data_IF_227701532362
#
_entry.id   IF_227701532362
#
_cell.length_a   1.000
_cell.length_b   1.000
_cell.length_c   1.000
_cell.angle_alpha   90.00
_cell.angle_beta   90.00
_cell.angle_gamma   90.00
#
_symmetry.space_group_name_H-M   'P 1'
#
loop_
_entity.id
_entity.type
_entity.pdbx_description
1 polymer ?
#
# COMPACT_ATOMS: atom_id res chain seq x y z
N UNK A 1 -14.79 10.50 -4.17
CA UNK A 1 -14.09 10.58 -2.92
C UNK A 1 -12.75 9.54 -2.92
N UNK A 2 -11.82 10.39 -3.49
CA UNK A 2 -10.41 9.45 -3.63
C UNK A 2 -10.49 8.92 -2.37
N UNK A 3 -9.89 7.70 -2.43
CA UNK A 3 -9.85 7.03 -0.95
C UNK A 3 -8.06 6.64 -1.19
N UNK A 4 -8.44 7.46 -0.15
CA UNK A 4 -6.48 7.38 0.44
C UNK A 4 -6.07 5.95 0.51
N UNK A 5 -6.11 5.23 0.15
CA UNK A 5 -5.35 3.88 -0.35
C UNK A 5 -4.68 4.13 -1.93
N UNK A 6 -5.47 5.00 -2.29
CA UNK A 6 -5.25 4.90 -3.74
C UNK A 6 -4.21 5.93 -4.30
N UNK A 7 -4.20 6.63 -3.12
CA UNK A 7 -2.97 7.91 -3.32
C UNK A 7 -1.58 7.38 -2.82
N UNK A 8 -1.85 6.36 -1.96
CA UNK A 8 -0.19 6.00 -1.76
C UNK A 8 0.01 5.32 -3.03
N UNK A 9 -1.00 4.43 -3.59
CA UNK A 9 -0.57 3.83 -5.20
C UNK A 9 -0.31 4.71 -6.00
N UNK A 10 -0.30 5.44 -5.72
CA UNK A 10 0.17 7.14 -7.30
C UNK A 10 1.27 8.00 -6.92
N UNK A 11 1.35 7.60 -5.15
CA UNK A 11 2.76 8.40 -4.66
C UNK A 11 4.07 7.74 -4.80
N UNK A 12 4.83 8.23 -6.08
CA UNK A 12 5.90 7.57 -6.86
C UNK A 12 7.18 7.69 -5.90
N UNK A 13 7.22 8.31 -4.46
CA UNK A 13 8.15 7.36 -3.35
C UNK A 13 7.45 5.87 -3.12
N UNK A 14 6.36 5.17 -3.25
CA UNK A 14 6.25 4.20 -2.56
C UNK A 14 6.07 3.25 -4.12
N UNK A 15 5.56 3.68 -5.43
CA UNK A 15 5.32 3.16 -6.28
C UNK A 15 6.34 2.55 -6.92
N UNK A 16 7.45 3.68 -7.75
CA UNK A 16 8.34 3.69 -8.16
C UNK A 16 9.75 3.05 -7.72
N UNK A 17 9.87 1.25 -8.18
CA UNK A 17 10.91 0.62 -7.59
C UNK A 17 11.63 0.94 -7.89
N UNK A 18 12.57 1.54 -6.85
CA UNK A 18 14.11 1.86 -6.97
C UNK A 18 15.24 1.57 -8.26
N UNK A 19 14.67 0.14 -8.23
CA UNK A 19 15.46 -1.16 -9.11
C UNK A 19 15.85 -0.72 -10.69
N UNK A 20 14.29 -0.48 -11.07
CA UNK A 20 13.51 -0.73 -12.28
C UNK A 20 13.63 0.90 -12.68
N UNK A 21 12.86 1.77 -12.12
CA UNK A 21 12.32 2.92 -12.60
C UNK A 21 10.77 3.08 -12.74
N UNK A 22 10.44 2.11 -12.81
CA UNK A 22 9.16 1.74 -13.37
C UNK A 22 8.07 1.27 -12.19
N UNK A 23 6.77 2.04 -11.76
CA UNK A 23 5.76 1.84 -11.19
C UNK A 23 5.33 0.39 -11.48
N UNK A 24 5.98 -0.02 -10.31
CA UNK A 24 5.15 -2.00 -10.43
C UNK A 24 4.00 -1.87 -9.62
N UNK A 25 3.37 -0.79 -8.79
CA UNK A 25 2.75 -1.07 -8.12
C UNK A 25 1.43 -0.78 -8.94
N UNK A 26 1.24 0.22 -9.73
CA UNK A 26 0.37 0.48 -10.88
C UNK A 26 -0.72 -0.69 -11.04
N UNK A 27 -0.35 -1.30 -11.33
CA UNK A 27 -0.95 -2.52 -12.48
C UNK A 27 -1.06 -3.66 -11.07
N UNK A 28 -0.53 -3.79 -9.87
CA UNK A 28 -0.62 -4.60 -9.18
C UNK A 28 -1.55 -5.14 -8.88
N UNK A 29 -1.96 -6.56 -7.96
CA UNK A 29 -3.43 -7.02 -7.22
C UNK A 29 -3.39 -6.23 -5.88
N UNK A 30 -2.36 -5.62 -5.15
CA UNK A 30 -2.57 -5.29 -4.02
C UNK A 30 -3.88 -3.84 -4.26
N UNK A 31 -3.84 -2.75 -5.36
CA UNK A 31 -4.98 -2.50 -5.91
C UNK A 31 -6.50 -2.46 -5.60
N UNK A 32 -6.81 -3.97 -5.88
CA UNK A 32 -7.86 -5.00 -5.50
C UNK A 32 -7.97 -4.76 -4.37
N UNK A 33 -6.97 -5.82 -3.67
CA UNK A 33 -7.21 -6.08 -2.49
C UNK A 33 -6.79 -5.05 -1.07
N UNK A 34 -6.72 -3.60 -1.29
CA UNK A 34 -7.03 -2.69 -0.23
C UNK A 34 -8.21 -2.22 -0.26
N UNK A 35 -9.00 -2.37 0.86
CA UNK A 35 -10.57 -1.43 0.94
C UNK A 35 -9.71 -0.63 1.89
N UNK A 36 -10.49 0.39 1.86
CA UNK A 36 -10.70 1.46 2.73
C UNK A 36 -11.86 1.80 2.92
N UNK A 37 -12.09 2.59 3.90
CA UNK A 37 -13.49 3.18 3.91
C UNK A 37 -13.59 4.65 5.33
N UNK A 38 -14.56 5.28 4.82
CA UNK A 38 -14.83 6.63 5.99
C UNK A 38 -16.10 6.34 6.29
N UNK A 39 -15.84 6.27 7.82
CA UNK A 39 -17.43 5.88 8.25
C UNK A 39 -17.41 7.43 9.13
N UNK A 40 -19.04 7.69 8.90
CA UNK A 40 -18.79 9.08 9.41
C UNK A 40 -20.00 8.46 10.81
N UNK A 41 -19.61 8.55 11.98
CA UNK A 41 -20.35 8.33 12.72
C UNK A 41 -21.46 9.35 13.52
N UNK A 42 -22.74 9.31 14.01
CA UNK A 42 -23.25 10.58 14.66
C UNK A 42 -22.25 11.20 15.69
N UNK A 43 -22.55 12.56 16.12
CA UNK A 43 -21.38 13.67 17.02
C UNK A 43 -20.43 13.66 16.80
N UNK A 44 -20.01 14.16 15.44
CA UNK A 44 -18.87 14.42 14.99
C UNK A 44 -17.44 13.48 14.51
N UNK A 45 -17.88 12.43 15.12
CA UNK A 45 -16.94 11.56 15.30
C UNK A 45 -16.64 11.13 13.52
N UNK A 46 -15.33 11.10 12.73
CA UNK A 46 -15.10 10.57 11.55
C UNK A 46 -14.13 9.34 11.79
N UNK A 47 -14.19 8.10 10.85
CA UNK A 47 -12.94 6.77 11.42
C UNK A 47 -12.91 6.63 10.13
N UNK A 48 -11.49 6.77 9.80
CA UNK A 48 -11.09 6.50 8.83
C UNK A 48 -9.83 4.72 8.76
N UNK A 49 -10.69 4.21 7.84
CA UNK A 49 -10.23 2.23 8.08
C UNK A 49 -9.29 2.28 7.03
N UNK A 50 -7.83 1.79 6.94
CA UNK A 50 -7.71 1.27 5.71
C UNK A 50 -7.08 -0.44 5.61
N UNK A 51 -7.49 -1.21 4.97
CA UNK A 51 -7.31 -2.17 5.31
C UNK A 51 -6.08 -3.24 4.18
N UNK A 52 -4.52 -3.64 4.09
CA UNK A 52 -4.19 -4.12 3.03
C UNK A 52 -3.97 -5.81 3.44
N UNK A 53 -3.65 -6.40 2.18
CA UNK A 53 -3.56 -8.28 2.48
C UNK A 53 -2.06 -7.94 2.82
N UNK A 54 -1.61 -9.29 3.50
CA UNK A 54 -0.27 -9.52 3.76
C UNK A 54 1.12 -9.27 2.89
N UNK A 55 0.33 -8.71 1.75
CA UNK A 55 1.94 -9.05 0.84
C UNK A 55 2.50 -7.70 1.31
N UNK A 56 1.79 -6.66 2.00
CA UNK A 56 2.14 -5.60 2.62
C UNK A 56 3.65 -5.53 3.23
N UNK A 57 3.43 -6.43 4.49
CA UNK A 57 4.94 -6.84 4.60
C UNK A 57 5.99 -7.35 3.83
N UNK A 58 5.60 -8.35 3.47
CA UNK A 58 6.93 -8.39 1.87
C UNK A 58 7.30 -7.17 1.65
N UNK A 59 6.21 -6.28 0.64
CA UNK A 59 6.42 -4.77 0.40
C UNK A 59 7.26 -3.88 1.30
N UNK A 60 7.37 -3.69 2.64
CA UNK A 60 7.54 -2.75 3.50
C UNK A 60 9.25 -3.45 4.17
N UNK A 61 9.32 -5.01 3.59
CA UNK A 61 10.30 -6.08 4.50
C UNK A 61 11.49 -5.27 3.71
N UNK A 62 12.69 -4.42 3.76
CA UNK A 62 14.27 -4.85 3.53
C UNK A 62 14.74 -6.20 3.20
N UNK A 63 14.16 -7.10 2.36
CA UNK A 63 15.15 -8.05 2.00
C UNK A 63 16.71 -8.27 1.79
N UNK A 64 17.87 -8.21 2.52
CA UNK A 64 19.41 -8.62 2.30
C UNK A 64 19.26 -9.40 0.79
N UNK A 65 20.81 -9.09 0.21
CA UNK A 65 21.23 -10.18 -0.52
C UNK A 65 21.38 -11.46 -0.28
N UNK A 66 21.49 -12.27 -0.39
CA UNK A 66 21.64 -14.21 -0.28
C UNK A 66 21.05 -13.63 0.83
N UNK A 67 19.85 -13.59 1.79
CA UNK A 67 18.97 -13.61 2.73
C UNK A 67 18.61 -14.96 2.45
N UNK A 68 18.54 -15.78 3.56
CA UNK A 68 18.26 -17.54 3.85
C UNK A 68 18.90 -18.38 2.98
N UNK A 69 17.80 -19.67 3.08
CA UNK A 69 18.74 -20.76 2.04
C UNK A 69 19.00 -20.38 0.67
N UNK A 70 17.50 -19.64 0.33
CA UNK A 70 17.23 -19.92 -1.28
C UNK A 70 16.14 -18.91 -1.03
N UNK A 71 16.28 -18.61 -2.67
CA UNK A 71 14.64 -17.36 -3.23
C UNK A 71 13.72 -17.90 -2.86
N UNK A 72 12.64 -16.95 -2.96
CA UNK A 72 11.53 -17.65 -3.16
C UNK A 72 11.09 -18.70 -3.77
N UNK A 73 10.07 -19.66 -2.90
CA UNK A 73 9.50 -21.12 -3.87
C UNK A 73 8.68 -20.74 -5.27
N UNK A 74 9.49 -21.79 -5.63
CA UNK A 74 9.28 -21.92 -7.43
C UNK A 74 7.73 -21.65 -7.67
N UNK A 75 6.93 -22.64 -6.52
CA UNK A 75 5.32 -22.48 -7.00
C UNK A 75 4.43 -21.34 -6.42
N UNK A 76 5.51 -20.76 -5.76
CA UNK A 76 4.95 -19.10 -5.57
C UNK A 76 5.19 -17.72 -7.29
N UNK A 77 6.36 -18.32 -7.68
CA UNK A 77 6.80 -17.75 -8.69
C UNK A 77 6.18 -18.02 -10.00
N UNK A 78 5.32 -19.47 -10.04
CA UNK A 78 4.71 -19.79 -10.89
C UNK A 78 3.36 -19.05 -11.45
N UNK A 79 2.72 -18.81 -10.17
CA UNK A 79 1.37 -17.97 -10.20
C UNK A 79 1.83 -16.72 -10.51
N UNK A 80 2.74 -15.82 -10.29
CA UNK A 80 3.35 -14.68 -10.22
C UNK A 80 3.75 -14.57 -12.19
N UNK A 81 4.30 -15.26 -12.75
CA UNK A 81 5.04 -16.15 -13.83
C UNK A 81 3.68 -15.50 -14.69
N UNK A 82 2.84 -16.29 -14.44
CA UNK A 82 1.69 -16.69 -15.42
C UNK A 82 1.00 -15.54 -15.53
N UNK A 83 0.79 -14.40 -13.94
CA UNK A 83 -0.55 -13.13 -14.39
C UNK A 83 0.92 -12.45 -15.14
N UNK A 84 1.95 -12.32 -15.17
CA UNK A 84 2.60 -11.43 -16.08
C UNK A 84 2.83 -11.72 -17.35
N UNK A 85 2.80 -12.75 -18.31
CA UNK A 85 2.66 -13.32 -19.49
C UNK A 85 4.27 -13.59 -19.65
N UNK A 86 5.03 -14.64 -18.06
CA UNK A 86 6.39 -14.65 -17.96
C UNK A 86 6.50 -16.17 -17.98
N UNK A 87 7.62 -16.78 -19.22
CA UNK A 87 7.78 -18.12 -19.08
C UNK A 87 7.43 -18.72 -17.74
N UNK A 88 7.12 -20.00 -17.91
CA UNK A 88 6.52 -20.52 -16.37
C UNK A 88 7.58 -22.20 -16.55
N UNK A 89 8.74 -22.46 -17.29
CA UNK A 89 9.40 -22.86 -17.01
C UNK A 89 10.65 -23.02 -16.36
N UNK A 90 10.68 -24.48 -15.76
CA UNK A 90 11.33 -24.55 -14.63
C UNK A 90 12.97 -23.83 -14.62
N UNK A 91 13.18 -23.71 -15.71
CA UNK A 91 14.39 -22.64 -16.45
C UNK A 91 14.46 -21.13 -15.69
N UNK A 92 13.40 -20.84 -16.18
CA UNK A 92 13.35 -19.09 -16.43
C UNK A 92 12.86 -19.08 -14.33
N UNK A 93 11.68 -20.06 -13.63
CA UNK A 93 11.37 -19.83 -12.46
C UNK A 93 12.83 -19.62 -11.50
N UNK A 94 13.35 -21.06 -11.87
CA UNK A 94 14.79 -20.72 -10.88
C UNK A 94 15.81 -19.25 -11.13
N UNK A 95 16.01 -19.17 -12.35
CA UNK A 95 16.52 -18.04 -12.64
C UNK A 95 16.20 -16.56 -12.00
N UNK A 96 14.63 -16.79 -11.88
CA UNK A 96 14.04 -15.46 -11.40
C UNK A 96 14.08 -15.36 -9.88
N UNK A 97 13.81 -16.97 -9.16
CA UNK A 97 13.87 -17.18 -8.04
C UNK A 97 15.66 -16.98 -7.03
N UNK A 98 16.57 -17.08 -8.05
CA UNK A 98 17.88 -16.99 -8.06
C UNK A 98 18.43 -15.37 -8.13
N UNK A 99 17.84 -15.07 -8.80
CA UNK A 99 18.39 -13.23 -8.91
C UNK A 99 17.46 -12.43 -7.93
N UNK A 100 16.01 -13.10 -7.26
CA UNK A 100 15.51 -12.08 -6.25
C UNK A 100 16.57 -13.02 -4.91
N UNK A 101 16.81 -13.95 -4.52
CA UNK A 101 17.79 -14.27 -3.61
C UNK A 101 19.19 -13.22 -3.97
N UNK A 102 20.29 -13.21 -5.06
CA UNK A 102 21.04 -12.92 -5.36
C UNK A 102 21.27 -11.15 -5.02
N UNK A 103 20.15 -10.58 -5.45
CA UNK A 103 19.89 -9.06 -5.50
C UNK A 103 19.09 -8.28 -4.30
N UNK A 104 18.47 -9.44 -3.30
CA UNK A 104 17.31 -9.08 -2.44
C UNK A 104 16.44 -7.65 -2.92
N UNK A 105 15.68 -7.16 -1.96
CA UNK A 105 14.95 -5.97 -2.57
C UNK A 105 14.54 -5.13 -1.13
N UNK A 106 14.66 -3.79 -1.79
CA UNK A 106 14.51 -2.48 -0.74
C UNK A 106 12.61 -2.71 -0.32
N UNK A 107 12.63 -2.73 0.98
CA UNK A 107 11.28 -2.16 1.41
C UNK A 107 11.04 -0.95 1.06
N UNK A 108 9.66 -0.87 1.07
CA UNK A 108 8.81 0.69 0.38
C UNK A 108 8.15 1.23 1.54
N UNK A 109 8.11 2.28 1.70
CA UNK A 109 7.49 2.63 3.42
C UNK A 109 6.07 3.26 2.68
N UNK A 110 5.39 2.09 2.59
CA UNK A 110 3.93 2.16 2.16
C UNK A 110 3.13 2.77 3.81
N UNK A 111 2.97 2.12 5.28
CA UNK A 111 2.75 2.57 5.93
C UNK A 111 2.69 3.61 6.52
N UNK A 112 4.32 4.07 6.19
CA UNK A 112 4.75 5.78 6.70
C UNK A 112 4.02 6.55 5.86
N UNK A 113 3.94 6.29 4.52
CA UNK A 113 3.17 7.38 3.93
C UNK A 113 1.51 7.22 3.60
N UNK A 114 1.15 6.01 3.98
CA UNK A 114 -0.09 6.29 4.75
C UNK A 114 -0.52 7.49 5.73
N UNK A 115 0.40 6.93 6.88
CA UNK A 115 0.08 8.21 7.83
C UNK A 115 0.18 9.28 7.31
N UNK A 116 1.28 9.83 6.61
CA UNK A 116 1.27 11.02 6.20
C UNK A 116 0.45 11.22 5.53
N UNK A 117 0.11 10.67 4.16
CA UNK A 117 -0.97 11.22 3.71
C UNK A 117 -2.56 11.37 4.48
N UNK A 118 -2.87 10.39 5.42
CA UNK A 118 -3.99 10.78 6.17
C UNK A 118 -3.81 11.91 7.04
N UNK A 119 -2.82 12.11 7.77
CA UNK A 119 -2.69 13.68 8.18
C UNK A 119 -2.81 14.87 7.98
N UNK A 120 -2.20 14.78 6.58
CA UNK A 120 -2.15 15.94 5.80
C UNK A 120 -3.91 16.44 5.08
N UNK A 121 -4.63 15.13 4.70
CA UNK A 121 -6.01 14.98 4.58
C UNK A 121 -6.92 15.25 5.41
N UNK A 122 -6.14 15.22 6.85
CA UNK A 122 -6.97 16.04 8.09
C UNK A 122 -6.62 17.26 8.25
N UNK A 123 -5.62 17.40 8.03
CA UNK A 123 -5.42 19.26 8.28
C UNK A 123 -6.24 19.78 7.60
N UNK A 124 -6.27 19.17 5.83
CA UNK A 124 -6.77 20.27 4.44
C UNK A 124 -8.40 20.07 4.56
N UNK A 125 -8.67 19.04 4.60
CA UNK A 125 -10.25 18.84 4.21
C UNK A 125 -10.89 18.30 5.48
N UNK A 126 -10.90 17.84 6.58
CA UNK A 126 -11.10 17.43 7.65
C UNK A 126 -11.34 18.08 8.90
N UNK A 127 -10.65 18.79 9.11
CA UNK A 127 -9.97 20.04 9.83
C UNK A 127 -11.45 20.70 10.04
N UNK A 128 -11.59 21.11 8.89
CA UNK A 128 -12.64 22.13 9.24
C UNK A 128 -14.02 22.12 9.29
N UNK A 129 -14.45 20.73 8.61
CA UNK A 129 -15.66 19.97 8.88
C UNK A 129 -15.88 19.41 10.14
N UNK A 130 -15.21 19.31 11.00
CA UNK A 130 -14.90 19.24 12.14
C UNK A 130 -15.39 20.12 13.07
N UNK A 131 -14.63 21.45 13.12
CA UNK A 131 -14.41 22.63 13.52
C UNK A 131 -16.22 23.13 13.28
N UNK A 132 -16.84 23.35 12.12
CA UNK A 132 -17.75 23.31 11.44
C UNK A 132 -19.06 22.86 12.49
N UNK A 133 -18.88 21.04 12.34
CA UNK A 133 -20.11 20.48 12.89
C UNK A 133 -20.22 20.60 14.82
N UNK A 134 -18.91 20.70 15.42
CA UNK A 134 -18.53 21.02 16.47
C UNK A 134 -19.27 22.15 16.68
N UNK A 135 -18.64 23.37 16.02
CA UNK A 135 -20.08 24.54 16.47
C UNK A 135 -21.06 24.71 16.24
N UNK A 136 -21.85 24.10 14.99
CA UNK A 136 -22.98 23.97 14.90
C UNK A 136 -23.64 23.12 16.30
N UNK A 137 -23.00 22.29 16.59
CA UNK A 137 -23.91 21.42 17.76
C UNK A 137 -23.38 22.48 19.10
N UNK A 138 -22.79 23.07 19.23
CA UNK A 138 -22.48 23.88 20.60
C UNK A 138 -23.32 24.97 20.35
N UNK A 139 -23.93 25.20 19.34
CA UNK A 139 -25.15 26.30 18.95
C UNK A 139 -26.50 26.36 19.41
N UNK A 140 -26.56 24.62 18.60
CA UNK A 140 -27.80 24.18 18.75
C UNK A 140 -27.93 23.50 20.79
N UNK A 141 -27.12 23.50 21.08
CA UNK A 141 -27.18 23.26 22.83
C UNK A 141 -26.96 24.77 23.65
N UNK A 142 -26.83 25.62 23.10
CA UNK A 142 -27.11 27.11 24.00
C UNK A 142 -27.84 27.94 23.19
N UNK A 143 -29.08 27.61 22.57
CA UNK A 143 -30.16 27.77 21.90
C UNK A 143 -31.08 27.29 22.60
#
# INVERSE_FOLDING_TARGET
>A
MTVIAQLILENDNVSVNKKTGINTLANSNLKNDISSTVSFFGDGQINISAVFNYYIDFLEWDRPPEYGKSGPPIDVLREWALSHDVPTDNSTLFAISRAIWRDGHKGRPILLTLGNEMEDSFNTEYYEKIFDAIIDELTKFFE
#
